data_IF_606619608209
#
_entry.id   IF_606619608209
#
_cell.length_a   1.000
_cell.length_b   1.000
_cell.length_c   1.000
_cell.angle_alpha   90.00
_cell.angle_beta   90.00
_cell.angle_gamma   90.00
#
_symmetry.space_group_name_H-M   'P 1'
#
loop_
_entity.id
_entity.type
_entity.pdbx_description
1 polymer ?
#
# COMPACT_ATOMS: atom_id res chain seq x y z
N UNK A 1 -6.11 34.16 -7.79
CA UNK A 1 -7.76 34.33 -8.16
C UNK A 1 -9.44 34.55 -7.26
N UNK A 2 -9.74 35.27 -7.75
CA UNK A 2 -10.96 35.59 -6.85
C UNK A 2 -11.86 34.02 -6.72
N UNK A 3 -13.13 34.08 -6.47
CA UNK A 3 -13.67 32.95 -5.83
C UNK A 3 -14.32 32.69 -7.42
N UNK A 4 -14.47 33.75 -8.02
CA UNK A 4 -15.39 33.92 -9.60
C UNK A 4 -13.96 32.90 -10.61
N UNK A 5 -13.27 33.33 -10.09
CA UNK A 5 -12.15 32.76 -11.32
C UNK A 5 -11.86 31.34 -10.49
N UNK A 6 -12.19 31.06 -9.78
CA UNK A 6 -11.83 29.88 -9.51
C UNK A 6 -12.51 28.83 -9.80
N UNK A 7 -14.19 29.17 -9.71
CA UNK A 7 -15.67 28.61 -9.89
C UNK A 7 -15.20 28.29 -11.48
N UNK A 8 -14.88 29.34 -12.07
CA UNK A 8 -14.98 29.21 -13.63
C UNK A 8 -13.98 28.14 -14.02
N UNK A 9 -12.68 27.86 -13.51
CA UNK A 9 -11.70 27.03 -13.60
C UNK A 9 -11.95 25.64 -13.20
N UNK A 10 -12.60 25.68 -12.12
CA UNK A 10 -13.28 24.24 -12.06
C UNK A 10 -14.30 23.66 -12.90
N UNK A 11 -15.19 24.60 -13.27
CA UNK A 11 -15.96 24.49 -13.97
C UNK A 11 -15.86 24.35 -16.05
N UNK A 12 -14.97 24.91 -16.23
CA UNK A 12 -13.68 24.21 -17.39
C UNK A 12 -13.21 22.91 -16.92
N UNK A 13 -12.68 22.43 -16.36
CA UNK A 13 -11.88 21.32 -16.00
C UNK A 13 -12.74 20.12 -15.38
N UNK A 14 -14.27 20.55 -15.02
CA UNK A 14 -15.17 19.64 -15.25
C UNK A 14 -16.11 18.87 -16.66
N UNK A 15 -16.31 20.33 -17.32
CA UNK A 15 -16.60 19.96 -18.52
C UNK A 15 -15.40 19.46 -19.58
N UNK A 16 -14.39 19.12 -19.24
CA UNK A 16 -13.26 18.44 -20.15
C UNK A 16 -13.36 16.79 -19.33
N UNK A 17 -14.04 16.49 -18.08
CA UNK A 17 -14.62 15.25 -18.22
C UNK A 17 -12.91 15.11 -17.01
N UNK A 18 -12.01 15.41 -16.55
CA UNK A 18 -10.94 15.32 -15.53
C UNK A 18 -10.96 15.19 -14.20
N UNK A 19 -12.23 15.72 -13.81
CA UNK A 19 -12.83 15.70 -12.23
C UNK A 19 -13.34 14.34 -12.05
N UNK A 20 -12.72 13.80 -11.10
CA UNK A 20 -13.74 13.05 -10.15
C UNK A 20 -14.16 13.07 -8.58
N UNK A 21 -13.18 13.66 -8.40
CA UNK A 21 -13.19 14.00 -6.93
C UNK A 21 -13.19 15.47 -6.95
N UNK A 22 -14.30 16.41 -5.72
CA UNK A 22 -14.29 17.37 -4.94
C UNK A 22 -13.96 17.30 -4.01
N UNK A 23 -13.05 18.19 -3.28
CA UNK A 23 -12.63 18.41 -2.21
C UNK A 23 -13.30 19.83 -1.65
N UNK A 24 -14.27 20.15 -0.37
CA UNK A 24 -14.67 21.19 0.08
C UNK A 24 -13.98 21.43 1.31
N UNK A 25 -12.92 22.38 1.66
CA UNK A 25 -12.28 22.55 2.89
C UNK A 25 -12.92 24.12 3.21
N UNK A 26 -14.01 23.99 4.40
CA UNK A 26 -14.45 25.03 5.25
C UNK A 26 -13.64 25.42 6.39
N UNK A 27 -13.11 26.59 6.27
CA UNK A 27 -12.27 27.07 7.54
C UNK A 27 -13.15 28.16 8.00
N UNK A 28 -13.22 27.77 9.42
CA UNK A 28 -14.11 28.55 10.40
C UNK A 28 -13.72 29.00 11.62
N UNK A 29 -12.93 30.36 12.03
CA UNK A 29 -12.53 31.18 12.92
C UNK A 29 -13.42 31.03 14.34
N UNK A 30 -14.61 30.29 14.11
CA UNK A 30 -15.62 29.66 15.17
C UNK A 30 -15.44 28.18 16.27
N UNK A 31 -16.43 28.05 16.90
CA UNK A 31 -16.52 26.71 17.20
C UNK A 31 -17.58 26.17 16.69
N UNK A 32 -17.46 24.92 16.58
CA UNK A 32 -19.20 24.45 16.24
C UNK A 32 -19.39 23.48 17.59
N UNK A 33 -20.59 24.11 17.55
CA UNK A 33 -21.40 23.41 18.82
C UNK A 33 -21.45 22.04 18.96
N UNK A 34 -21.48 21.40 17.83
CA UNK A 34 -21.44 19.82 17.74
C UNK A 34 -20.54 19.58 16.64
N UNK A 35 -20.01 18.13 16.73
CA UNK A 35 -19.28 17.89 15.68
C UNK A 35 -19.91 17.52 14.15
N UNK A 36 -19.26 18.92 13.53
CA UNK A 36 -20.06 18.92 11.66
C UNK A 36 -19.68 17.37 11.16
N UNK A 37 -20.22 16.36 11.19
CA UNK A 37 -20.27 15.46 10.11
C UNK A 37 -20.79 15.63 9.29
N UNK A 38 -20.52 16.24 8.38
CA UNK A 38 -21.24 16.63 6.87
C UNK A 38 -20.73 14.50 6.15
N UNK A 39 -21.71 13.94 5.76
CA UNK A 39 -21.70 12.78 4.90
C UNK A 39 -20.98 13.05 3.18
N UNK A 40 -19.84 12.42 3.42
CA UNK A 40 -19.29 12.81 1.88
C UNK A 40 -20.67 12.35 1.00
N UNK A 41 -20.70 13.07 0.19
CA UNK A 41 -21.90 13.18 -1.19
C UNK A 41 -21.41 12.53 -2.19
N UNK A 42 -22.37 12.03 -3.04
CA UNK A 42 -22.31 11.57 -4.44
C UNK A 42 -22.79 12.24 -5.01
N UNK A 43 -22.11 13.38 -5.81
CA UNK A 43 -22.86 13.97 -7.23
C UNK A 43 -23.20 13.06 -8.38
N UNK A 44 -24.22 13.36 -8.85
CA UNK A 44 -24.57 12.52 -10.23
C UNK A 44 -25.03 13.68 -11.39
N UNK A 45 -24.15 13.83 -11.92
CA UNK A 45 -24.40 14.68 -13.49
C UNK A 45 -25.22 14.15 -14.31
N UNK A 46 -26.04 15.09 -15.29
CA UNK A 46 -26.94 15.10 -16.11
C UNK A 46 -26.30 14.20 -17.68
N UNK A 47 -24.85 13.50 -17.33
CA UNK A 47 -24.30 12.56 -18.23
C UNK A 47 -23.76 11.56 -17.59
N UNK A 48 -24.50 10.94 -16.71
CA UNK A 48 -24.50 9.69 -16.07
C UNK A 48 -22.86 9.18 -15.45
N UNK A 49 -22.26 10.72 -15.09
CA UNK A 49 -21.23 10.69 -14.22
C UNK A 49 -21.41 10.86 -12.82
N UNK A 50 -20.33 9.45 -11.92
CA UNK A 50 -20.30 10.10 -10.41
C UNK A 50 -19.23 10.64 -9.98
N UNK A 51 -19.44 12.13 -9.19
CA UNK A 51 -18.56 12.90 -8.73
C UNK A 51 -18.17 12.69 -7.36
N UNK A 52 -17.89 12.33 -6.61
CA UNK A 52 -17.45 12.15 -4.91
C UNK A 52 -16.69 13.56 -4.66
N UNK A 53 -17.86 13.93 -3.82
CA UNK A 53 -17.88 15.13 -2.54
C UNK A 53 -17.14 14.87 -1.60
N UNK A 54 -15.86 15.34 -1.13
CA UNK A 54 -15.53 15.19 0.15
C UNK A 54 -15.18 16.82 1.12
N UNK A 55 -16.13 16.74 2.34
CA UNK A 55 -15.88 18.09 3.04
C UNK A 55 -15.35 17.67 3.88
N UNK A 56 -14.61 18.53 4.15
CA UNK A 56 -13.97 19.32 5.25
C UNK A 56 -13.49 20.16 5.88
N UNK A 57 -14.59 20.02 7.27
CA UNK A 57 -15.56 21.29 8.53
C UNK A 57 -13.65 21.37 9.10
N UNK A 58 -12.98 22.42 9.07
CA UNK A 58 -11.83 22.98 10.51
C UNK A 58 -12.54 24.08 11.10
N UNK A 59 -13.25 23.54 12.08
CA UNK A 59 -13.37 24.61 12.97
C UNK A 59 -11.93 25.21 14.24
N UNK A 60 -12.06 25.98 14.68
CA UNK A 60 -11.07 26.31 15.64
C UNK A 60 -10.82 25.59 16.65
N UNK A 61 -11.53 24.57 17.16
CA UNK A 61 -11.25 23.34 17.76
C UNK A 61 -9.84 22.51 16.87
N UNK A 62 -10.50 22.15 15.71
CA UNK A 62 -9.40 21.47 14.52
C UNK A 62 -8.56 22.39 14.39
N UNK A 63 -7.88 23.57 13.84
CA UNK A 63 -7.09 24.50 14.02
C UNK A 63 -6.19 24.10 14.98
N UNK A 64 -6.85 24.25 16.73
CA UNK A 64 -5.86 24.54 17.89
C UNK A 64 -5.47 23.03 17.82
N UNK A 65 -6.13 22.02 17.59
CA UNK A 65 -5.58 20.73 17.85
C UNK A 65 -4.41 20.23 16.69
N UNK A 66 -4.63 20.63 15.67
CA UNK A 66 -3.22 20.60 14.81
C UNK A 66 -2.52 21.45 15.26
N UNK A 67 -3.23 22.69 15.79
CA UNK A 67 -1.54 23.73 16.35
C UNK A 67 -0.95 23.22 17.35
N UNK A 68 -1.79 22.47 18.40
CA UNK A 68 -1.17 22.06 19.45
C UNK A 68 -0.17 20.51 19.30
N UNK A 69 -0.72 20.22 18.59
CA UNK A 69 0.34 18.50 17.80
C UNK A 69 1.24 19.22 17.21
N UNK A 70 1.59 20.17 16.62
CA UNK A 70 2.24 20.64 15.86
C UNK A 70 3.43 21.24 17.16
N UNK A 71 3.06 22.19 18.09
CA UNK A 71 3.91 22.91 19.35
C UNK A 71 3.91 22.00 20.10
N UNK A 72 3.55 20.67 20.73
CA UNK A 72 3.12 19.63 21.43
C UNK A 72 3.67 18.63 20.35
N UNK A 73 4.89 18.23 21.00
CA UNK A 73 5.92 16.96 20.55
C UNK A 73 4.90 15.76 21.31
N UNK A 74 3.76 15.85 21.31
CA UNK A 74 2.84 14.73 21.95
C UNK A 74 3.27 13.49 21.26
N UNK A 75 3.92 12.65 22.32
CA UNK A 75 4.04 11.28 21.90
C UNK A 75 3.13 10.22 22.02
N UNK A 76 2.73 10.04 20.69
CA UNK A 76 1.48 8.91 20.47
C UNK A 76 1.87 7.66 21.03
N UNK A 77 0.87 7.39 22.31
CA UNK A 77 0.96 6.43 23.12
C UNK A 77 -0.12 5.58 22.83
N UNK A 78 -0.35 4.47 22.54
CA UNK A 78 -1.35 3.20 21.90
C UNK A 78 -1.20 2.23 23.05
N UNK A 79 -2.20 2.24 23.85
CA UNK A 79 -2.39 1.23 24.77
C UNK A 79 -3.73 -0.14 23.99
N UNK A 80 -3.44 -1.07 23.63
CA UNK A 80 -4.46 -1.65 23.60
C UNK A 80 -5.14 -2.53 24.12
N UNK A 81 -4.98 -2.99 25.17
CA UNK A 81 -6.37 -3.60 26.23
C UNK A 81 -6.75 -2.88 26.79
N UNK A 82 -6.34 -1.25 27.05
CA UNK A 82 -7.29 -0.23 27.73
C UNK A 82 -8.18 0.60 27.32
N UNK A 83 -7.61 0.89 25.86
CA UNK A 83 -8.44 1.81 25.02
C UNK A 83 -8.88 1.26 23.95
N UNK A 84 -8.38 -0.56 23.42
CA UNK A 84 -9.18 -0.89 22.12
C UNK A 84 -9.85 -2.35 22.58
N UNK A 85 -9.52 -2.74 24.18
CA UNK A 85 -9.87 -4.14 24.53
C UNK A 85 -9.10 -5.28 23.85
N UNK A 86 -8.57 -4.79 23.12
CA UNK A 86 -7.69 -6.05 22.42
C UNK A 86 -6.32 -6.35 22.93
N UNK A 87 -6.06 -7.71 22.76
CA UNK A 87 -5.03 -8.39 23.19
C UNK A 87 -4.23 -8.89 21.83
N UNK A 88 -3.07 -8.22 21.56
CA UNK A 88 -2.47 -8.31 19.96
C UNK A 88 -1.38 -9.88 20.46
N UNK A 89 -1.40 -11.01 20.36
CA UNK A 89 -0.28 -11.78 19.85
C UNK A 89 0.55 -11.26 19.26
N UNK A 90 1.90 -11.83 19.40
CA UNK A 90 3.08 -11.26 18.49
C UNK A 90 4.11 -12.49 18.77
N UNK A 91 5.03 -12.64 17.58
CA UNK A 91 6.21 -12.84 17.76
C UNK A 91 7.40 -11.79 17.50
N UNK A 92 8.08 -12.22 17.60
CA UNK A 92 9.63 -11.20 18.29
C UNK A 92 10.55 -11.82 17.76
N UNK A 93 11.43 -11.09 16.86
CA UNK A 93 12.84 -11.04 16.32
C UNK A 93 13.45 -9.92 16.96
N UNK A 94 15.02 -10.69 16.96
CA UNK A 94 15.68 -9.47 17.11
C UNK A 94 17.06 -9.78 16.57
N UNK A 95 17.84 -8.84 16.16
CA UNK A 95 18.58 -8.29 15.45
C UNK A 95 19.84 -7.69 16.08
N UNK A 96 20.98 -8.45 16.52
CA UNK A 96 21.99 -8.06 17.18
C UNK A 96 22.74 -7.15 16.75
N UNK A 97 23.09 -7.11 15.33
CA UNK A 97 24.15 -6.11 14.95
C UNK A 97 23.33 -4.84 14.61
N UNK A 98 22.05 -4.12 14.39
CA UNK A 98 21.68 -3.12 14.45
C UNK A 98 20.85 -3.16 15.43
N UNK A 99 20.55 -3.65 16.36
CA UNK A 99 20.11 -3.55 17.73
C UNK A 99 18.68 -3.40 17.48
N UNK A 100 17.86 -3.65 16.36
CA UNK A 100 16.29 -3.35 16.06
C UNK A 100 15.52 -5.13 16.56
N UNK A 101 14.46 -4.64 17.29
CA UNK A 101 13.73 -5.49 17.63
C UNK A 101 12.61 -5.65 16.38
N UNK A 102 11.78 -6.16 16.31
CA UNK A 102 10.51 -6.64 15.37
C UNK A 102 9.79 -7.23 15.63
N UNK A 103 8.38 -6.49 15.42
CA UNK A 103 6.99 -8.20 15.54
C UNK A 103 6.44 -7.82 15.14
N UNK A 104 5.79 -9.22 14.50
CA UNK A 104 4.74 -9.56 13.62
C UNK A 104 3.85 -9.81 14.66
N UNK A 105 2.67 -9.41 14.51
CA UNK A 105 1.53 -9.81 15.01
C UNK A 105 -0.32 -9.43 13.70
N UNK A 106 -0.98 -10.00 14.20
CA UNK A 106 -2.46 -10.01 13.33
C UNK A 106 -3.54 -9.36 14.18
N UNK A 107 -3.68 -8.15 13.64
CA UNK A 107 -4.61 -7.16 14.54
C UNK A 107 -6.10 -6.93 13.64
N UNK A 108 -6.76 -7.33 14.11
CA UNK A 108 -8.19 -6.93 13.95
C UNK A 108 -8.75 -5.45 12.98
N UNK A 109 -9.08 -5.42 11.92
CA UNK A 109 -9.58 -4.31 11.17
C UNK A 109 -9.87 -3.10 11.57
N UNK A 110 -11.00 -3.57 12.69
CA UNK A 110 -11.80 -2.42 13.47
C UNK A 110 -11.51 -1.96 14.60
N UNK A 111 -9.43 -2.34 14.92
CA UNK A 111 -8.79 -1.85 16.24
C UNK A 111 -8.04 -0.75 15.52
N UNK A 112 -7.49 -1.28 14.04
CA UNK A 112 -6.74 -0.45 13.17
C UNK A 112 -7.77 1.09 12.61
N UNK A 113 -8.58 1.14 12.60
CA UNK A 113 -9.69 1.88 12.16
C UNK A 113 -10.19 3.15 13.54
N UNK A 114 -10.36 2.45 14.19
CA UNK A 114 -10.74 3.13 15.66
C UNK A 114 -8.98 3.98 15.95
N UNK A 115 -7.84 3.46 15.79
CA UNK A 115 -6.39 4.20 16.26
C UNK A 115 -5.93 5.20 15.11
N UNK A 116 -6.67 4.21 13.67
CA UNK A 116 -6.63 5.69 12.03
C UNK A 116 -7.93 7.04 13.03
N UNK A 117 -8.95 6.68 12.95
CA UNK A 117 -10.11 7.69 13.62
C UNK A 117 -9.03 8.79 14.57
N UNK A 118 -8.31 7.67 15.26
CA UNK A 118 -8.11 8.83 16.79
C UNK A 118 -6.97 9.52 16.75
N UNK A 119 -5.56 9.27 15.54
CA UNK A 119 -4.41 9.50 15.43
C UNK A 119 -4.50 10.41 13.92
N UNK A 120 -5.29 9.76 13.23
CA UNK A 120 -5.11 10.53 11.72
C UNK A 120 -3.68 10.58 11.19
N UNK A 121 -3.72 11.63 10.20
CA UNK A 121 -2.60 11.83 9.86
C UNK A 121 -1.22 11.38 10.22
N UNK A 122 -1.16 10.95 11.43
CA UNK A 122 0.14 11.16 12.49
C UNK A 122 0.61 10.27 12.45
N UNK A 123 -0.34 8.48 12.32
CA UNK A 123 0.35 7.38 12.14
C UNK A 123 0.92 6.98 10.73
N UNK A 124 0.40 8.21 9.48
CA UNK A 124 0.96 8.02 8.54
C UNK A 124 2.30 8.71 7.61
N UNK A 125 2.34 9.93 8.99
CA UNK A 125 3.18 11.38 8.25
C UNK A 125 5.09 10.98 8.00
N UNK A 126 5.43 9.62 8.34
CA UNK A 126 6.30 9.40 8.28
C UNK A 126 6.47 8.30 6.79
N UNK A 127 5.51 8.32 5.94
CA UNK A 127 4.87 7.49 4.56
C UNK A 127 5.90 8.66 3.70
N UNK A 128 6.49 7.99 2.79
CA UNK A 128 7.21 8.92 2.05
C UNK A 128 6.14 9.24 0.56
N UNK A 129 5.21 8.28 0.43
CA UNK A 129 4.27 8.35 -0.34
C UNK A 129 2.86 10.01 -0.51
N UNK A 130 2.35 9.65 0.91
CA UNK A 130 1.95 10.41 1.43
C UNK A 130 2.48 12.21 1.27
N UNK A 131 3.87 12.45 1.42
CA UNK A 131 4.31 13.68 1.23
C UNK A 131 4.65 14.26 -0.14
N UNK A 132 4.20 13.54 -0.91
CA UNK A 132 4.13 14.31 -2.56
C UNK A 132 2.52 13.88 -3.33
N UNK A 133 1.91 14.27 -2.00
CA UNK A 133 0.15 14.99 -2.44
C UNK A 133 -0.36 13.58 -3.24
N UNK A 134 0.08 12.64 -3.12
CA UNK A 134 -0.85 11.12 -4.03
C UNK A 134 -1.88 11.53 -3.08
N UNK A 135 -2.77 11.15 -3.57
CA UNK A 135 -4.27 10.95 -3.52
C UNK A 135 -4.24 9.50 -2.99
N UNK A 136 -4.20 9.22 -1.40
CA UNK A 136 -4.58 7.36 -0.81
C UNK A 136 -6.05 7.01 -2.03
N UNK A 137 -5.64 6.17 -2.92
CA UNK A 137 -6.88 5.83 -3.88
C UNK A 137 -7.66 4.99 -2.72
N UNK A 138 -8.52 4.76 -1.86
CA UNK A 138 -9.77 3.80 -1.74
C UNK A 138 -8.74 2.38 -3.27
N UNK A 139 -8.71 1.07 -2.60
CA UNK A 139 -8.71 0.10 -3.31
C UNK A 139 -10.44 -0.29 -3.23
N UNK A 140 -10.83 -0.54 -4.63
CA UNK A 140 -11.74 -1.24 -4.55
C UNK A 140 -12.06 -2.28 -4.68
N UNK A 141 -11.62 -3.02 -4.24
CA UNK A 141 -11.37 -4.40 -4.47
C UNK A 141 -10.57 -5.21 -3.24
N UNK A 142 -9.94 -4.04 -2.44
CA UNK A 142 -9.99 -4.16 -0.80
C UNK A 142 -11.23 -3.97 0.00
N UNK A 143 -12.26 -2.81 -0.58
CA UNK A 143 -13.38 -2.64 -0.71
C UNK A 143 -14.64 -3.65 -0.56
N UNK A 144 -14.57 -4.35 -1.44
CA UNK A 144 -15.34 -5.19 -2.04
C UNK A 144 -15.10 -6.31 -0.90
N UNK A 145 -13.73 -6.65 -0.67
CA UNK A 145 -13.30 -8.12 -0.01
C UNK A 145 -14.06 -7.33 1.71
N UNK A 146 -13.69 -6.61 2.30
CA UNK A 146 -14.23 -5.89 3.53
C UNK A 146 -15.98 -6.29 3.20
N UNK A 147 -16.68 -5.93 2.42
CA UNK A 147 -17.99 -5.79 2.73
C UNK A 147 -18.81 -6.98 2.16
N UNK A 148 -17.89 -8.04 1.38
CA UNK A 148 -18.82 -9.35 1.06
C UNK A 148 -18.35 -10.70 1.62
N UNK A 149 -16.81 -10.45 2.07
CA UNK A 149 -15.69 -11.55 2.71
C UNK A 149 -14.82 -11.28 3.62
N UNK A 150 -15.73 -10.64 4.89
CA UNK A 150 -14.30 -10.15 5.17
C UNK A 150 -13.40 -10.68 5.97
N UNK A 151 -13.62 -11.86 6.20
CA UNK A 151 -13.11 -13.05 6.59
C UNK A 151 -11.61 -13.73 5.57
N UNK A 152 -11.20 -13.36 4.08
CA UNK A 152 -10.74 -13.00 3.41
C UNK A 152 -9.96 -12.31 3.38
N UNK A 153 -9.80 -11.21 4.25
CA UNK A 153 -8.97 -9.83 3.84
C UNK A 153 -7.67 -10.33 4.40
N UNK A 154 -7.23 -10.80 4.82
CA UNK A 154 -6.39 -11.36 6.06
C UNK A 154 -5.21 -12.16 4.64
N UNK A 155 -5.83 -12.81 3.93
CA UNK A 155 -5.27 -13.58 2.72
C UNK A 155 -5.06 -12.85 1.64
N UNK A 156 -5.64 -11.62 1.24
CA UNK A 156 -5.72 -10.70 0.02
C UNK A 156 -4.92 -9.69 -0.18
N UNK A 157 -4.55 -9.41 1.88
CA UNK A 157 -4.01 -7.82 1.76
C UNK A 157 -2.62 -8.34 2.38
N UNK A 158 -1.56 -7.37 1.79
CA UNK A 158 -0.11 -7.38 2.05
C UNK A 158 0.28 -6.85 3.96
N UNK A 159 -0.90 -6.65 4.13
CA UNK A 159 -0.89 -6.27 5.73
C UNK A 159 -0.24 -4.72 5.13
N UNK A 160 0.29 -4.26 6.96
CA UNK A 160 0.85 -2.81 7.38
C UNK A 160 2.42 -3.05 8.03
N UNK A 161 3.09 -2.36 7.29
CA UNK A 161 4.69 -2.05 7.44
C UNK A 161 4.63 -0.99 9.16
N UNK A 162 5.42 -0.50 10.00
CA UNK A 162 5.48 0.18 10.71
C UNK A 162 6.46 0.31 11.42
N UNK A 163 7.20 1.28 12.26
CA UNK A 163 7.71 1.95 13.19
C UNK A 163 7.75 2.44 14.44
N UNK A 164 7.99 2.07 15.53
CA UNK A 164 7.46 2.74 16.40
C UNK A 164 9.11 2.65 17.54
N UNK A 165 8.75 4.37 18.35
CA UNK A 165 10.27 4.16 18.94
C UNK A 165 10.44 3.17 20.36
N UNK A 166 8.81 2.55 20.85
CA UNK A 166 9.13 1.55 21.96
C UNK A 166 7.93 0.47 21.80
N UNK A 167 8.26 -0.42 21.82
CA UNK A 167 7.50 -1.71 22.19
C UNK A 167 6.87 -2.36 23.58
N UNK A 168 6.28 -2.28 24.38
CA UNK A 168 5.85 -2.78 25.33
C UNK A 168 5.41 -4.22 24.93
N UNK A 169 5.66 -5.14 25.71
CA UNK A 169 5.47 -6.73 25.50
C UNK A 169 5.13 -7.52 26.98
N UNK A 170 4.22 -8.05 26.81
CA UNK A 170 3.60 -9.12 28.21
C UNK A 170 3.69 -10.58 28.33
N UNK A 171 4.28 -11.33 28.54
CA UNK A 171 4.11 -12.69 28.00
C UNK A 171 3.22 -13.24 28.83
N UNK A 172 2.53 -14.48 28.87
CA UNK A 172 1.41 -14.84 29.56
C UNK A 172 1.99 -16.41 29.84
N UNK A 173 1.23 -17.32 30.91
CA UNK A 173 1.51 -18.18 31.54
C UNK A 173 2.21 -19.48 30.55
N UNK A 174 1.57 -19.30 29.53
CA UNK A 174 1.91 -20.09 28.37
C UNK A 174 3.12 -19.86 27.19
N UNK A 175 3.68 -18.82 27.79
CA UNK A 175 5.36 -18.52 26.72
C UNK A 175 4.35 -17.82 26.06
N UNK A 176 3.24 -17.34 26.26
CA UNK A 176 2.98 -16.66 24.77
C UNK A 176 3.06 -14.73 24.84
N UNK A 177 3.68 -14.32 23.70
CA UNK A 177 4.02 -12.96 24.17
C UNK A 177 2.58 -11.76 23.52
N UNK A 178 2.57 -10.58 23.95
CA UNK A 178 1.52 -9.49 23.63
C UNK A 178 2.01 -8.66 23.89
N UNK A 179 1.60 -7.88 22.48
CA UNK A 179 2.17 -6.54 22.40
C UNK A 179 1.10 -5.41 23.38
N UNK A 180 1.14 -4.99 24.43
CA UNK A 180 0.55 -4.44 25.31
C UNK A 180 0.05 -2.65 24.94
N UNK A 181 1.62 -2.21 24.89
CA UNK A 181 1.93 -0.59 24.51
C UNK A 181 2.36 -0.55 23.27
N UNK A 182 2.27 0.26 22.46
CA UNK A 182 3.36 0.86 21.28
C UNK A 182 3.15 2.58 21.75
N UNK A 183 4.83 2.63 21.37
CA UNK A 183 4.88 4.38 21.43
C UNK A 183 4.95 4.88 20.31
N UNK A 184 4.94 6.61 19.74
CA UNK A 184 5.57 7.02 18.92
C UNK A 184 5.27 5.83 17.49
N UNK A 185 4.15 5.47 16.92
CA UNK A 185 3.99 4.13 16.41
C UNK A 185 3.16 4.86 15.11
N UNK A 186 4.22 4.57 13.62
CA UNK A 186 3.91 5.48 12.35
C UNK A 186 4.15 4.40 11.59
N UNK A 187 3.04 4.16 10.59
CA UNK A 187 2.69 3.52 9.51
C UNK A 187 3.61 3.37 7.89
N UNK A 188 4.74 2.90 7.54
CA UNK A 188 5.76 3.71 6.24
C UNK A 188 5.08 2.76 5.35
N UNK A 189 4.41 1.54 5.30
CA UNK A 189 3.51 1.02 4.15
C UNK A 189 2.06 0.64 4.56
N UNK A 190 1.49 0.61 3.38
CA UNK A 190 -0.09 -0.01 3.49
C UNK A 190 -0.77 1.12 3.98
N UNK A 191 -0.78 2.51 3.49
CA UNK A 191 -1.33 3.13 3.74
C UNK A 191 -2.87 2.94 3.02
N UNK A 192 -2.61 2.61 1.86
CA UNK A 192 -4.20 1.95 1.35
C UNK A 192 -5.03 0.99 2.47
N UNK A 193 -4.58 0.16 2.49
CA UNK A 193 -4.75 -0.67 3.64
C UNK A 193 -5.57 -0.08 4.61
N UNK A 194 -4.72 1.17 5.39
CA UNK A 194 -5.53 1.58 6.45
C UNK A 194 -6.68 2.70 6.26
N UNK A 195 -6.32 3.45 4.30
CA UNK A 195 -7.24 3.92 4.35
C UNK A 195 -8.46 3.66 4.04
N UNK A 196 -8.64 2.45 3.08
CA UNK A 196 -9.83 1.52 2.77
C UNK A 196 -10.27 0.67 3.92
N UNK A 197 -9.60 0.42 5.41
CA UNK A 197 -10.39 -0.18 6.31
C UNK A 197 -11.21 1.20 6.83
N UNK A 198 -10.41 2.26 7.38
CA UNK A 198 -11.04 3.50 7.59
C UNK A 198 -12.16 4.21 7.12
N UNK A 199 -12.21 4.15 5.53
CA UNK A 199 -13.41 4.41 5.10
C UNK A 199 -14.64 3.11 5.01
N UNK A 200 -14.22 2.02 5.41
CA UNK A 200 -15.20 0.70 5.69
C UNK A 200 -15.74 1.36 6.89
N UNK A 201 -15.03 1.80 8.04
CA UNK A 201 -15.21 2.25 9.29
C UNK A 201 -16.21 3.19 9.40
N UNK A 202 -15.73 4.03 8.71
CA UNK A 202 -17.29 5.65 8.25
C UNK A 202 -18.66 5.19 7.63
N UNK A 203 -18.38 3.98 6.51
CA UNK A 203 -19.41 3.24 6.38
C UNK A 203 -20.30 2.43 7.01
N UNK A 204 -19.92 2.69 8.69
CA UNK A 204 -20.78 1.63 9.34
C UNK A 204 -20.77 0.46 9.43
N UNK A 205 -19.80 -0.14 8.90
CA UNK A 205 -19.54 -1.68 8.23
C UNK A 205 -18.13 -2.50 9.49
N UNK A 206 -18.59 -1.85 10.77
CA UNK A 206 -17.97 -2.20 11.94
C UNK A 206 -18.15 -3.65 12.17
N UNK A 207 -19.12 -4.19 11.84
CA UNK A 207 -19.29 -5.82 12.12
C UNK A 207 -18.76 -6.31 11.27
N UNK A 208 -18.54 -6.56 9.58
CA UNK A 208 -17.05 -6.84 8.72
C UNK A 208 -15.71 -6.26 9.26
N UNK A 209 -15.39 -5.57 9.99
CA UNK A 209 -14.62 -5.12 10.18
C UNK A 209 -13.75 -5.76 11.29
N UNK A 210 -14.85 -6.44 12.14
CA UNK A 210 -14.50 -7.20 13.28
C UNK A 210 -14.11 -8.22 12.98
N UNK A 211 -14.67 -8.59 11.96
CA UNK A 211 -14.86 -10.51 11.15
C UNK A 211 -13.08 -10.31 10.18
N UNK A 212 -12.85 -8.97 9.87
CA UNK A 212 -11.55 -8.35 8.52
C UNK A 212 -9.92 -8.70 9.69
N UNK A 213 -9.20 -9.19 9.24
CA UNK A 213 -7.62 -9.16 10.26
C UNK A 213 -6.51 -8.39 8.97
N UNK A 214 -5.85 -7.88 10.14
CA UNK A 214 -4.65 -7.26 9.21
C UNK A 214 -3.34 -8.25 9.39
N UNK A 215 -2.31 -8.62 8.96
CA UNK A 215 -1.18 -8.39 9.40
C UNK A 215 0.04 -7.46 9.50
N UNK A 216 0.34 -7.20 10.91
CA UNK A 216 1.32 -5.93 10.98
C UNK A 216 2.37 -5.99 11.58
N UNK A 217 3.33 -5.59 10.53
CA UNK A 217 5.05 -5.71 11.29
C UNK A 217 4.97 -4.33 12.25
N UNK A 218 5.98 -4.49 13.02
CA UNK A 218 6.19 -3.27 13.80
C UNK A 218 7.70 -3.42 13.78
N UNK A 219 8.95 -2.31 13.62
CA UNK A 219 9.99 -2.64 13.70
C UNK A 219 10.60 -1.20 15.10
N UNK A 220 10.43 -1.76 16.48
CA UNK A 220 11.38 -0.71 17.11
C UNK A 220 12.77 -0.04 16.49
N UNK A 221 12.32 1.25 16.87
CA UNK A 221 13.80 1.95 15.95
C UNK A 221 13.76 3.27 17.12
N UNK A 222 15.41 3.02 18.10
CA UNK A 222 15.67 3.72 18.76
C UNK A 222 15.69 5.30 18.56
N UNK A 223 15.27 6.50 18.91
CA UNK A 223 15.14 7.92 19.13
C UNK A 223 17.09 8.42 18.15
N UNK A 224 17.69 7.62 19.16
CA UNK A 224 19.48 7.75 17.97
C UNK A 224 19.43 7.84 17.20
N UNK A 225 19.05 6.51 16.16
CA UNK A 225 18.91 5.91 15.02
C UNK A 225 18.02 6.39 14.19
N UNK A 226 17.10 7.44 14.34
CA UNK A 226 15.47 7.52 13.45
C UNK A 226 15.78 7.98 12.17
N UNK A 227 16.44 8.56 11.58
CA UNK A 227 16.18 9.20 10.47
C UNK A 227 16.11 8.41 9.12
N UNK A 228 17.95 7.92 9.37
CA UNK A 228 18.29 6.94 7.80
C UNK A 228 17.95 5.35 8.69
N UNK A 229 17.50 4.51 9.12
CA UNK A 229 17.21 3.31 9.48
C UNK A 229 15.57 3.43 9.09
N UNK A 230 14.76 4.31 9.78
CA UNK A 230 13.27 4.75 9.23
C UNK A 230 12.95 4.71 7.91
N UNK A 231 13.95 6.16 7.12
CA UNK A 231 14.15 6.33 5.53
C UNK A 231 14.25 4.74 5.06
N UNK A 232 15.31 3.93 5.46
CA UNK A 232 15.70 2.37 5.06
C UNK A 232 14.11 1.48 4.97
N UNK A 233 13.72 1.32 6.07
CA UNK A 233 13.03 0.42 6.14
C UNK A 233 11.31 0.89 5.97
N UNK A 234 11.24 2.44 5.20
CA UNK A 234 10.09 2.62 4.46
C UNK A 234 10.21 2.60 3.07
N UNK A 235 11.84 2.90 2.93
CA UNK A 235 12.33 2.93 0.90
C UNK A 235 11.52 0.88 1.21
N UNK A 236 12.52 0.30 1.62
CA UNK A 236 12.55 -1.27 1.41
C UNK A 236 10.80 -1.48 1.36
N UNK A 237 10.54 -1.31 2.34
CA UNK A 237 9.41 -1.93 2.70
C UNK A 237 8.19 -1.04 1.22
N UNK A 238 8.65 -0.28 0.97
CA UNK A 238 7.71 0.79 -0.63
C UNK A 238 8.34 -0.16 -1.58
N UNK A 239 9.93 -1.00 -2.10
CA UNK A 239 10.19 -1.18 -2.70
C UNK A 239 9.73 -2.56 -3.93
N UNK A 240 8.75 -3.36 -3.08
CA UNK A 240 8.02 -4.24 -3.40
C UNK A 240 7.67 -4.22 -4.82
N UNK A 241 7.89 -4.96 -5.63
CA UNK A 241 8.07 -4.68 -7.33
C UNK A 241 6.54 -5.30 -7.42
N UNK A 242 5.72 -4.20 -7.97
CA UNK A 242 4.17 -4.35 -8.62
C UNK A 242 4.14 -5.46 -9.07
N UNK A 243 3.16 -6.47 -8.75
CA UNK A 243 2.29 -7.55 -9.59
C UNK A 243 1.97 -6.73 -10.48
N UNK A 244 1.92 -6.93 -11.76
CA UNK A 244 1.10 -6.38 -12.68
C UNK A 244 0.01 -7.66 -13.63
N UNK A 245 -1.03 -7.01 -13.84
CA UNK A 245 -2.57 -8.19 -14.20
C UNK A 245 -1.59 -8.74 -15.48
N UNK A 246 -0.66 -8.67 -16.46
CA UNK A 246 -0.07 -9.45 -17.08
C UNK A 246 0.97 -10.49 -16.40
N UNK A 247 1.25 -10.20 -15.10
CA UNK A 247 2.10 -11.35 -14.32
C UNK A 247 1.30 -12.09 -13.78
N UNK A 248 -0.09 -12.14 -13.62
CA UNK A 248 -1.08 -12.67 -13.12
C UNK A 248 -1.50 -14.33 -14.31
N UNK A 249 -1.22 -13.57 -15.33
CA UNK A 249 -1.74 -14.94 -16.80
C UNK A 249 -0.53 -15.38 -17.20
N UNK A 250 0.46 -15.38 -16.47
CA UNK A 250 1.92 -15.92 -16.98
C UNK A 250 1.69 -17.46 -16.72
N UNK A 251 0.63 -18.36 -16.20
CA UNK A 251 0.81 -19.41 -15.66
C UNK A 251 -0.45 -20.44 -16.58
N UNK A 252 -1.18 -19.32 -17.70
CA UNK A 252 -1.94 -19.92 -18.46
C UNK A 252 -1.60 -20.68 -19.43
N UNK A 253 -2.01 -21.99 -20.04
CA UNK A 253 -1.26 -22.92 -20.77
C UNK A 253 -0.89 -22.31 -21.93
N UNK A 254 -1.52 -21.46 -22.73
CA UNK A 254 -1.17 -20.92 -23.95
C UNK A 254 0.45 -20.49 -23.86
N UNK A 255 0.75 -18.98 -22.62
CA UNK A 255 1.57 -18.74 -22.34
C UNK A 255 2.68 -19.83 -22.06
N UNK A 256 3.15 -20.81 -21.07
CA UNK A 256 3.36 -22.21 -21.14
C UNK A 256 3.81 -22.81 -22.40
N UNK A 257 2.97 -22.95 -22.97
CA UNK A 257 3.52 -23.68 -24.69
C UNK A 257 3.67 -22.50 -25.00
N UNK A 258 4.07 -20.94 -25.64
CA UNK A 258 4.73 -20.18 -25.79
C UNK A 258 6.15 -20.45 -25.55
N UNK A 259 6.61 -20.22 -23.73
CA UNK A 259 7.36 -20.68 -23.37
C UNK A 259 8.83 -21.88 -23.97
N UNK A 260 8.10 -23.11 -24.10
CA UNK A 260 8.47 -24.24 -24.80
C UNK A 260 8.79 -24.11 -25.82
N UNK A 261 8.02 -23.67 -26.71
CA UNK A 261 8.27 -23.23 -28.04
C UNK A 261 9.99 -22.34 -28.42
N UNK A 262 9.41 -21.63 -27.64
CA UNK A 262 10.51 -20.31 -27.79
C UNK A 262 12.37 -20.91 -27.44
N UNK A 263 12.21 -21.88 -26.52
CA UNK A 263 13.30 -22.42 -25.85
C UNK A 263 13.63 -23.76 -26.87
N UNK A 264 13.01 -24.16 -28.09
CA UNK A 264 13.35 -24.98 -29.20
C UNK A 264 13.41 -24.30 -30.41
N UNK A 265 12.96 -23.64 -30.72
CA UNK A 265 12.62 -22.71 -32.07
C UNK A 265 13.89 -21.85 -32.49
N UNK A 266 14.71 -22.53 -33.27
CA UNK A 266 16.02 -21.62 -33.59
C UNK A 266 16.08 -20.61 -34.98
N UNK A 267 16.14 -20.03 -35.27
CA UNK A 267 16.24 -18.79 -36.68
C UNK A 267 16.93 -20.07 -37.58
N UNK A 268 16.56 -19.37 -38.77
CA UNK A 268 16.51 -19.83 -40.14
C UNK A 268 18.37 -19.54 -40.72
N UNK A 269 18.80 -18.78 -39.89
CA UNK A 269 20.15 -17.55 -40.11
C UNK A 269 21.37 -18.77 -40.16
N UNK A 270 22.58 -18.14 -40.91
CA UNK A 270 23.63 -18.91 -41.07
C UNK A 270 24.28 -18.75 -39.36
N UNK A 271 24.06 -18.25 -38.12
CA UNK A 271 24.13 -18.42 -37.33
C UNK A 271 22.99 -18.40 -36.26
N UNK A 272 22.13 -19.34 -36.58
CA UNK A 272 21.19 -19.84 -35.52
C UNK A 272 20.99 -19.51 -34.41
N UNK A 273 19.92 -18.76 -34.01
CA UNK A 273 19.96 -18.26 -32.43
C UNK A 273 18.13 -18.67 -31.99
N UNK A 274 18.14 -19.00 -30.79
CA UNK A 274 16.90 -18.85 -30.06
C UNK A 274 16.05 -17.95 -30.39
N UNK A 275 14.70 -18.14 -30.28
CA UNK A 275 14.12 -17.11 -29.38
C UNK A 275 13.94 -17.18 -27.95
N UNK A 276 13.52 -16.48 -27.58
CA UNK A 276 13.42 -16.25 -25.53
C UNK A 276 12.47 -15.35 -25.61
N UNK A 277 11.34 -16.30 -25.34
CA UNK A 277 9.83 -15.49 -24.49
C UNK A 277 10.05 -15.57 -22.62
N UNK A 278 10.25 -14.30 -22.66
CA UNK A 278 9.96 -14.39 -21.24
C UNK A 278 8.68 -13.90 -20.28
N UNK A 279 8.31 -15.09 -20.41
CA UNK A 279 7.01 -15.45 -19.63
C UNK A 279 7.11 -14.57 -18.35
N UNK A 280 7.71 -14.99 -17.47
CA UNK A 280 8.25 -14.26 -15.94
C UNK A 280 8.97 -13.07 -16.06
N UNK A 281 8.24 -12.18 -15.55
CA UNK A 281 9.62 -10.74 -15.72
C UNK A 281 11.01 -11.17 -14.89
N UNK A 282 12.17 -10.55 -15.63
CA UNK A 282 13.68 -10.79 -15.45
C UNK A 282 13.78 -12.39 -15.22
N UNK A 283 13.04 -13.39 -15.68
CA UNK A 283 13.57 -14.88 -16.10
C UNK A 283 14.97 -14.68 -17.31
N UNK A 284 15.25 -13.76 -18.00
CA UNK A 284 16.07 -14.13 -18.94
C UNK A 284 17.49 -13.80 -17.99
N UNK A 285 17.22 -12.52 -16.81
CA UNK A 285 18.37 -12.36 -16.52
C UNK A 285 19.08 -13.49 -15.31
N UNK A 286 17.53 -13.97 -14.67
CA UNK A 286 17.67 -15.18 -13.80
C UNK A 286 18.40 -16.50 -14.57
N UNK A 287 18.15 -16.55 -15.72
CA UNK A 287 18.56 -17.94 -16.55
C UNK A 287 20.07 -17.76 -16.83
N UNK A 288 19.90 -16.24 -17.25
CA UNK A 288 21.69 -15.91 -17.77
C UNK A 288 22.11 -15.77 -16.35
N UNK A 289 22.10 -15.52 -15.07
CA UNK A 289 22.96 -15.30 -13.58
C UNK A 289 22.82 -17.45 -13.64
N UNK A 290 22.04 -18.15 -13.52
CA UNK A 290 22.07 -19.41 -13.51
C UNK A 290 23.54 -20.04 -14.45
N UNK A 291 23.24 -19.56 -15.29
CA UNK A 291 24.65 -19.70 -16.75
C UNK A 291 25.39 -19.42 -15.79
N UNK A 292 26.09 -18.36 -15.55
CA UNK A 292 27.30 -17.47 -14.69
C UNK A 292 27.79 -18.63 -13.37
N UNK A 293 26.59 -19.24 -12.99
CA UNK A 293 26.89 -19.75 -11.85
C UNK A 293 28.39 -20.97 -12.25
N UNK A 294 27.82 -21.12 -13.41
CA UNK A 294 29.14 -22.08 -14.01
C UNK A 294 30.32 -21.42 -14.56
N UNK A 295 30.69 -20.75 -14.59
CA UNK A 295 31.82 -19.70 -15.36
C UNK A 295 31.27 -18.65 -16.41
N UNK A 296 31.72 -17.77 -16.71
CA UNK A 296 31.66 -17.00 -17.62
C UNK A 296 31.45 -17.28 -19.16
N UNK A 297 32.36 -18.42 -19.37
CA UNK A 297 32.24 -19.19 -20.98
C UNK A 297 30.55 -19.48 -21.13
N UNK A 298 29.74 -19.89 -20.05
CA UNK A 298 28.81 -20.73 -20.60
C UNK A 298 27.42 -19.38 -20.36
N UNK A 299 28.04 -18.10 -20.39
CA UNK A 299 27.38 -16.65 -19.63
C UNK A 299 27.18 -16.46 -21.46
N UNK A 300 28.58 -16.45 -22.15
CA UNK A 300 28.66 -15.84 -23.51
C UNK A 300 27.93 -16.90 -24.19
N UNK A 301 28.58 -17.99 -24.08
CA UNK A 301 27.31 -18.71 -24.54
C UNK A 301 25.72 -18.63 -24.83
N UNK A 302 25.22 -18.53 -23.65
CA UNK A 302 24.13 -18.47 -23.57
C UNK A 302 23.24 -17.03 -24.27
N UNK A 303 24.46 -15.45 -24.40
CA UNK A 303 23.92 -14.68 -25.07
C UNK A 303 24.09 -14.67 -26.30
N UNK A 304 25.04 -15.53 -26.59
CA UNK A 304 25.33 -15.72 -28.62
C UNK A 304 24.19 -16.49 -28.52
N UNK A 305 23.44 -17.40 -28.02
CA UNK A 305 22.40 -18.78 -28.42
C UNK A 305 21.06 -17.90 -28.89
N UNK A 306 21.08 -16.75 -27.71
CA UNK A 306 19.72 -16.34 -27.24
C UNK A 306 20.31 -14.83 -26.84
N UNK A 307 20.41 -13.69 -27.91
CA UNK A 307 20.53 -12.32 -28.44
C UNK A 307 19.06 -11.45 -27.43
N UNK A 308 19.80 -10.67 -27.26
CA UNK A 308 18.64 -9.60 -26.49
C UNK A 308 17.47 -9.22 -27.34
N UNK A 309 17.98 -8.98 -28.89
CA UNK A 309 17.14 -8.55 -29.68
C UNK A 309 16.06 -9.61 -30.50
N UNK A 310 16.13 -11.07 -29.85
CA UNK A 310 14.92 -12.01 -30.07
C UNK A 310 14.13 -12.74 -28.56
N UNK A 311 14.48 -11.63 -27.45
CA UNK A 311 13.65 -11.63 -26.17
C UNK A 311 12.62 -10.92 -26.69
N UNK A 312 11.51 -11.17 -26.24
CA UNK A 312 10.35 -10.88 -26.37
C UNK A 312 9.41 -11.38 -24.95
N UNK A 313 8.35 -10.39 -24.76
CA UNK A 313 7.23 -11.20 -23.45
C UNK A 313 6.13 -10.78 -24.09
N UNK A 314 5.25 -10.83 -22.85
CA UNK A 314 3.85 -11.08 -22.92
C UNK A 314 2.67 -9.83 -23.56
N UNK A 315 3.78 -8.59 -23.31
CA UNK A 315 3.11 -7.15 -23.99
C UNK A 315 3.22 -7.13 -25.07
N UNK A 316 4.93 -7.56 -25.51
CA UNK A 316 5.18 -8.27 -27.15
C UNK A 316 4.14 -8.59 -28.00
N UNK A 317 3.58 -9.85 -27.33
CA UNK A 317 2.75 -10.54 -28.18
C UNK A 317 1.21 -10.37 -28.30
N UNK A 318 1.16 -9.76 -26.85
CA UNK A 318 -0.69 -9.04 -27.09
C UNK A 318 -0.58 -7.89 -28.04
N UNK A 319 0.50 -7.13 -28.38
CA UNK A 319 0.63 -6.02 -29.47
C UNK A 319 1.15 -6.97 -30.35
N UNK A 320 1.67 -8.19 -31.04
CA UNK A 320 1.42 -8.79 -32.19
C UNK A 320 0.05 -8.58 -32.68
N UNK A 321 -0.44 -9.66 -31.54
CA UNK A 321 -1.64 -10.29 -31.63
C UNK A 321 -2.76 -9.46 -32.15
N UNK A 322 -2.60 -7.93 -31.63
CA UNK A 322 -3.73 -7.44 -32.01
C UNK A 322 -3.20 -6.28 -33.34
N UNK A 323 -1.81 -6.82 -33.74
CA UNK A 323 -2.08 -5.62 -35.01
C UNK A 323 -2.12 -6.93 -35.97
N UNK A 324 -2.17 -8.33 -35.84
CA UNK A 324 -2.36 -9.31 -37.14
C UNK A 324 -4.16 -9.21 -36.92
N UNK A 325 -4.77 -8.82 -36.40
CA UNK A 325 -6.12 -8.64 -36.21
C UNK A 325 -6.70 -7.31 -37.02
#
# INVERSE_FOLDING_TARGET
>A
PDVAEMLDMIKEEYEQKHIELIRLFVLSNGFAAEPLDIDDGEFQHKSDRKITMEYHFWDMQEILKIEQIRRNNQEIIINFQDEYQTKLECIETFDDVNNIRSYLTIMPAITLAKIYHNYRVRLIDKNVRNFLGGKIKVNNEMAKTIANTPELFFSYNNGISSTAANVEVTTDENGRKYITTIRNWHIVNGGQTTSTIYNAYRQKLTPNLSRAYVAVKVSEVRENDTSQLVGNIAKYANSQTKIKDSDLSANAQYMLDMEKQSRTLWTSDIHPTLWYFERLRGQFLTDKGLAGGSGTLRVKKFEEERPQSQRFNKTDVAKLEMAWR
#
